data_IF_003835602954
#
_entry.id   IF_003835602954
#
_cell.length_a   1.000
_cell.length_b   1.000
_cell.length_c   1.000
_cell.angle_alpha   90.00
_cell.angle_beta   90.00
_cell.angle_gamma   90.00
#
_symmetry.space_group_name_H-M   'P 1'
#
loop_
_entity.id
_entity.type
_entity.pdbx_description
1 polymer ?
#
# COMPACT_ATOMS: atom_id res chain seq x y z
N UNK A 1 -14.97 -7.65 -10.80
CA UNK A 1 -14.01 -7.02 -10.64
C UNK A 1 -12.67 -8.09 -11.40
N UNK A 2 -11.65 -7.89 -12.02
CA UNK A 2 -10.87 -8.51 -12.95
C UNK A 2 -9.19 -8.20 -12.28
N UNK A 3 -8.43 -9.44 -12.59
CA UNK A 3 -7.16 -9.51 -11.85
C UNK A 3 -6.41 -8.59 -12.46
N UNK A 4 -5.36 -7.72 -12.05
CA UNK A 4 -4.92 -5.84 -12.67
C UNK A 4 -5.56 -5.34 -12.32
N UNK A 5 -7.11 -5.17 -12.05
CA UNK A 5 -8.15 -3.41 -11.69
C UNK A 5 -7.24 -3.22 -10.26
N UNK A 6 -7.58 -1.46 -10.38
CA UNK A 6 -7.28 -0.90 -9.26
C UNK A 6 -8.22 -0.77 -8.21
N UNK A 7 -8.37 -0.88 -7.11
CA UNK A 7 -9.69 -0.66 -6.37
C UNK A 7 -9.02 0.00 -5.06
N UNK A 8 -10.06 0.24 -4.03
CA UNK A 8 -9.93 0.64 -2.79
C UNK A 8 -10.82 0.55 -2.23
N UNK A 9 -10.85 0.08 -0.44
CA UNK A 9 -11.73 -0.29 0.04
C UNK A 9 -12.51 0.89 0.54
N UNK A 10 -13.80 0.77 0.53
CA UNK A 10 -14.82 1.45 0.90
C UNK A 10 -15.46 1.54 2.32
N UNK A 11 -15.43 1.00 3.40
CA UNK A 11 -14.95 1.13 4.60
C UNK A 11 -13.75 1.50 4.96
N UNK A 12 -12.73 2.04 4.54
CA UNK A 12 -11.91 2.99 5.37
C UNK A 12 -11.89 4.25 4.70
N UNK A 13 -12.02 5.11 5.62
CA UNK A 13 -12.24 6.84 5.65
C UNK A 13 -10.59 7.21 4.39
N UNK A 14 -9.26 6.91 4.57
CA UNK A 14 -8.42 7.03 4.47
C UNK A 14 -7.89 5.97 3.34
N UNK A 15 -8.66 5.48 2.60
CA UNK A 15 -8.33 3.97 1.68
C UNK A 15 -6.91 3.80 0.99
N UNK A 16 -6.03 3.34 1.17
CA UNK A 16 -4.52 2.89 0.18
C UNK A 16 -5.17 2.49 -1.25
N UNK A 17 -4.40 2.76 -2.19
CA UNK A 17 -4.75 2.23 -3.58
C UNK A 17 -4.64 0.36 -3.08
N UNK A 18 -4.85 -0.49 -3.81
CA UNK A 18 -4.61 -1.19 -3.63
C UNK A 18 -4.70 -2.50 -5.51
N UNK A 19 -4.66 -3.32 -5.64
CA UNK A 19 -4.60 -4.07 -7.04
C UNK A 19 -5.25 -5.34 -6.61
N UNK A 20 -5.99 -5.75 -7.49
CA UNK A 20 -6.86 -7.50 -7.66
C UNK A 20 -5.92 -8.43 -7.97
N UNK A 21 -5.44 -9.53 -7.41
CA UNK A 21 -4.72 -10.30 -7.83
C UNK A 21 -5.03 -11.70 -7.85
N UNK A 22 -6.34 -11.98 -7.46
CA UNK A 22 -7.31 -13.13 -7.55
C UNK A 22 -9.11 -12.51 -7.26
N UNK A 23 -9.50 -13.39 -7.96
CA UNK A 23 -11.27 -13.69 -7.90
C UNK A 23 -12.15 -14.97 -7.57
N UNK A 24 -12.27 -15.00 -6.16
CA UNK A 24 -12.35 -16.56 -6.18
C UNK A 24 -14.13 -16.49 -6.02
N UNK A 25 -14.50 -17.46 -6.35
CA UNK A 25 -15.79 -18.26 -6.39
C UNK A 25 -16.21 -18.66 -4.79
N UNK A 26 -15.17 -18.97 -3.84
CA UNK A 26 -15.27 -19.17 -2.46
C UNK A 26 -16.13 -18.54 -2.05
N UNK A 27 -17.25 -18.43 -1.07
CA UNK A 27 -17.28 -17.96 0.25
C UNK A 27 -16.46 -17.33 0.78
N UNK A 28 -16.99 -15.70 1.96
CA UNK A 28 -15.48 -15.01 2.68
C UNK A 28 -16.54 -16.06 3.73
N UNK A 29 -17.53 -16.93 4.10
CA UNK A 29 -17.60 -17.39 4.87
C UNK A 29 -16.73 -18.92 5.38
N UNK A 30 -16.26 -19.43 3.82
CA UNK A 30 -15.47 -20.14 3.90
C UNK A 30 -13.96 -20.49 3.33
N UNK A 31 -13.91 -18.91 3.26
CA UNK A 31 -12.57 -18.47 3.25
C UNK A 31 -11.61 -18.85 4.61
N UNK A 32 -10.62 -19.34 4.53
CA UNK A 32 -9.64 -19.05 5.92
C UNK A 32 -8.58 -19.11 5.79
N UNK A 33 -8.04 -17.27 6.31
CA UNK A 33 -6.59 -17.07 6.43
C UNK A 33 -6.10 -17.46 8.11
N UNK A 34 -4.58 -17.22 7.89
CA UNK A 34 -3.97 -17.60 8.87
C UNK A 34 -3.08 -16.34 8.59
N UNK A 35 -3.57 -15.25 9.58
CA UNK A 35 -2.77 -14.40 9.43
C UNK A 35 -1.49 -14.37 10.56
N UNK A 36 0.06 -13.45 9.99
CA UNK A 36 0.97 -13.91 11.15
C UNK A 36 0.77 -13.43 12.46
N UNK A 37 1.04 -14.17 12.59
CA UNK A 37 0.87 -14.58 14.61
C UNK A 37 -0.63 -14.41 15.49
N UNK A 38 -1.31 -14.89 14.14
CA UNK A 38 -2.89 -14.84 14.57
C UNK A 38 -3.23 -16.46 14.60
N UNK A 39 -5.06 -16.13 14.69
CA UNK A 39 -5.63 -17.55 14.54
C UNK A 39 -6.13 -17.86 13.19
N UNK A 40 -5.80 -18.96 13.00
CA UNK A 40 -6.62 -19.24 11.55
C UNK A 40 -8.42 -18.64 12.15
N UNK A 41 -9.22 -18.18 10.71
CA UNK A 41 -10.20 -17.41 10.85
C UNK A 41 -11.07 -17.81 9.12
N UNK A 42 -12.00 -17.53 9.17
CA UNK A 42 -12.80 -17.09 8.26
C UNK A 42 -12.37 -15.41 7.69
N UNK A 43 -12.67 -15.06 6.39
CA UNK A 43 -12.84 -13.95 6.04
C UNK A 43 -13.86 -13.03 6.22
N UNK A 44 -15.24 -13.48 6.60
CA UNK A 44 -16.80 -13.22 7.28
C UNK A 44 -16.19 -12.79 8.97
N UNK A 45 -15.36 -13.78 9.03
CA UNK A 45 -14.90 -13.35 11.09
C UNK A 45 -14.69 -11.59 10.88
N UNK A 46 -13.57 -11.28 9.87
CA UNK A 46 -12.87 -9.85 9.88
C UNK A 46 -13.78 -9.19 9.28
N UNK A 47 -14.97 -9.07 8.28
CA UNK A 47 -15.93 -8.74 7.83
C UNK A 47 -17.68 -9.06 8.26
N UNK A 48 -18.06 -8.73 9.77
CA UNK A 48 -19.20 -8.71 9.78
C UNK A 48 -20.32 -8.95 9.18
N UNK A 49 -20.16 -7.56 8.70
CA UNK A 49 -21.90 -7.05 8.36
C UNK A 49 -21.97 -6.88 6.71
N UNK A 50 -20.84 -7.89 5.95
CA UNK A 50 -20.84 -8.41 4.66
C UNK A 50 -21.55 -9.47 5.25
N UNK A 51 -22.31 -10.25 3.98
CA UNK A 51 -23.04 -11.59 3.32
C UNK A 51 -21.53 -12.60 3.24
N UNK A 52 -21.89 -13.29 4.18
CA UNK A 52 -20.86 -14.89 4.37
C UNK A 52 -20.81 -15.68 2.60
N UNK A 53 -22.06 -15.62 2.06
CA UNK A 53 -21.47 -16.03 0.62
C UNK A 53 -21.24 -15.07 -0.11
N UNK A 54 -20.77 -14.26 -0.02
CA UNK A 54 -19.96 -12.93 -0.85
C UNK A 54 -18.48 -13.99 -1.06
N UNK A 55 -18.37 -13.63 -2.53
CA UNK A 55 -17.15 -14.19 -3.26
C UNK A 55 -15.87 -13.49 -2.16
N UNK A 56 -14.84 -13.88 -2.76
CA UNK A 56 -13.58 -13.40 -2.04
C UNK A 56 -12.75 -12.80 -3.19
N UNK A 57 -12.14 -11.76 -2.64
CA UNK A 57 -11.21 -10.73 -3.07
C UNK A 57 -10.01 -10.69 -3.29
N UNK A 58 -8.78 -11.31 -3.83
CA UNK A 58 -7.51 -11.23 -2.86
C UNK A 58 -6.94 -9.94 -3.51
N UNK A 59 -6.72 -8.83 -2.99
CA UNK A 59 -5.64 -7.71 -3.37
C UNK A 59 -4.43 -7.52 -2.38
N UNK A 60 -3.67 -7.08 -3.37
CA UNK A 60 -2.11 -6.55 -2.19
C UNK A 60 -2.36 -4.98 -2.12
N UNK A 61 -1.72 -4.01 -1.20
CA UNK A 61 -2.02 -2.61 -1.84
C UNK A 61 -0.50 -2.15 -2.06
N UNK A 62 -0.71 -1.41 -3.34
CA UNK A 62 0.68 -0.82 -3.95
C UNK A 62 1.71 -0.07 -3.45
N UNK A 63 1.57 0.87 -2.47
CA UNK A 63 2.20 1.52 -1.94
C UNK A 63 3.18 0.37 -0.65
N UNK A 64 2.69 0.13 0.14
CA UNK A 64 3.04 -0.50 1.56
C UNK A 64 3.45 -2.04 0.62
N UNK A 65 2.81 -2.90 0.25
CA UNK A 65 3.35 -4.07 -0.60
C UNK A 65 4.34 -4.40 -1.94
N UNK A 66 3.21 -3.70 -2.59
CA UNK A 66 3.90 -3.86 -4.54
C UNK A 66 5.24 -3.37 -4.81
N UNK A 67 5.16 -2.22 -4.44
CA UNK A 67 6.14 -1.44 -4.79
C UNK A 67 7.41 -1.23 -3.41
N UNK A 68 7.17 -1.57 -2.59
CA UNK A 68 8.36 -2.02 -1.58
C UNK A 68 8.90 -3.87 -1.90
N UNK A 69 8.16 -4.88 -2.10
CA UNK A 69 8.93 -5.78 -2.21
C UNK A 69 9.01 -6.72 -3.73
N UNK A 70 8.57 -5.91 -4.79
CA UNK A 70 8.18 -6.06 -6.28
C UNK A 70 8.66 -5.09 -6.99
N UNK A 71 9.63 -4.46 -7.07
CA UNK A 71 9.15 -2.87 -8.09
C UNK A 71 8.61 -3.04 -9.64
N UNK A 72 9.68 -3.90 -10.42
CA UNK A 72 8.80 -4.35 -11.46
C UNK A 72 7.31 -5.07 -11.60
N UNK A 73 6.57 -5.15 -10.86
CA UNK A 73 5.49 -5.61 -10.56
C UNK A 73 4.31 -4.97 -12.07
N UNK A 74 4.37 -3.79 -12.25
CA UNK A 74 3.54 -3.04 -12.90
C UNK A 74 4.13 -3.53 -14.60
N UNK A 75 5.06 -4.13 -15.15
CA UNK A 75 5.34 -5.05 -16.44
C UNK A 75 4.70 -6.56 -15.99
N UNK A 76 4.30 -6.73 -15.45
CA UNK A 76 3.50 -8.12 -15.26
C UNK A 76 2.50 -8.25 -15.56
N UNK A 77 2.17 -9.49 -16.31
CA UNK A 77 0.71 -9.71 -17.13
C UNK A 77 -0.60 -10.34 -15.89
N UNK A 78 -1.43 -9.64 -15.89
CA UNK A 78 -2.50 -9.83 -14.84
C UNK A 78 -2.88 -10.84 -13.92
N UNK A 79 -2.97 -11.99 -14.91
CA UNK A 79 -2.44 -13.48 -14.50
C UNK A 79 -1.61 -14.19 -13.74
N UNK A 80 -0.25 -13.67 -13.79
CA UNK A 80 0.92 -13.82 -13.24
C UNK A 80 1.12 -13.26 -11.91
N UNK A 81 0.23 -11.57 -11.06
CA UNK A 81 0.29 -11.49 -10.36
C UNK A 81 0.54 -11.81 -9.21
N UNK A 82 -0.51 -12.88 -8.99
CA UNK A 82 -0.90 -13.71 -7.68
C UNK A 82 0.24 -14.70 -7.41
N UNK A 83 0.68 -14.93 -8.54
CA UNK A 83 1.84 -15.95 -8.32
C UNK A 83 2.79 -15.10 -8.07
N UNK A 84 3.30 -14.17 -8.60
CA UNK A 84 4.57 -13.33 -8.34
C UNK A 84 4.33 -12.78 -7.65
N UNK A 85 3.16 -12.42 -6.43
CA UNK A 85 3.21 -11.31 -5.23
C UNK A 85 3.65 -12.58 -4.42
N UNK A 86 3.51 -13.88 -4.44
CA UNK A 86 3.40 -14.79 -3.21
C UNK A 86 5.26 -15.29 -3.19
N UNK A 87 5.68 -14.99 -4.56
CA UNK A 87 7.36 -15.11 -4.44
C UNK A 87 7.89 -14.23 -4.08
N UNK A 88 7.46 -13.03 -4.17
CA UNK A 88 7.97 -11.66 -4.04
C UNK A 88 7.74 -11.68 -2.39
N UNK A 89 7.20 -12.63 -1.79
CA UNK A 89 6.44 -12.40 -0.16
C UNK A 89 6.00 -10.80 0.13
N UNK A 90 5.41 -10.81 -0.80
CA UNK A 90 4.06 -9.62 -0.91
C UNK A 90 2.88 -9.78 0.13
N UNK A 91 2.74 -8.95 1.00
CA UNK A 91 1.45 -9.28 2.03
C UNK A 91 -0.13 -9.40 1.30
N UNK A 92 -0.84 -10.11 1.08
CA UNK A 92 -2.26 -10.47 0.83
C UNK A 92 -3.20 -10.38 2.25
N UNK A 93 -4.36 -9.60 0.89
CA UNK A 93 -5.62 -9.36 2.30
C UNK A 93 -6.81 -9.96 1.02
N UNK A 94 -7.68 -10.00 1.82
CA UNK A 94 -8.60 -10.87 1.39
C UNK A 94 -9.77 -9.77 1.80
N UNK A 95 -10.92 -9.74 1.21
CA UNK A 95 -12.09 -9.09 1.06
C UNK A 95 -13.57 -9.28 1.19
N UNK A 96 -14.90 -9.51 1.08
CA UNK A 96 -15.87 -9.70 0.39
C UNK A 96 -15.77 -8.51 -1.07
N UNK A 97 -16.31 -8.85 -1.97
CA UNK A 97 -16.47 -8.31 -2.95
C UNK A 97 -16.86 -6.53 -3.51
N UNK A 98 -18.01 -6.53 -2.66
CA UNK A 98 -19.09 -5.07 -2.05
C UNK A 98 -18.12 -4.34 -1.68
N UNK A 99 -16.87 -4.69 -0.71
CA UNK A 99 -16.33 -4.32 0.34
C UNK A 99 -15.56 -3.18 -0.84
N UNK A 100 -14.90 -3.35 -1.73
CA UNK A 100 -14.00 -3.23 -2.63
C UNK A 100 -14.71 -2.36 -4.31
N UNK A 101 -14.31 -0.83 -4.18
CA UNK A 101 -15.05 -0.03 -5.32
C UNK A 101 -13.54 -0.30 -6.83
N UNK A 102 -13.84 -0.81 -7.93
CA UNK A 102 -12.74 -0.67 -8.64
C UNK A 102 -13.01 0.95 -9.10
N UNK A 103 -11.72 1.90 -9.22
CA UNK A 103 -11.30 2.48 -10.40
C UNK A 103 -10.86 2.85 -11.36
N UNK A 104 -11.55 3.86 -11.87
CA UNK A 104 -10.82 4.28 -13.40
C UNK A 104 -9.77 4.70 -13.16
N UNK A 105 -8.83 4.79 -14.62
CA UNK A 105 -7.55 5.45 -14.53
C UNK A 105 -7.63 6.89 -13.86
N UNK A 106 -8.42 7.56 -14.13
CA UNK A 106 -8.35 8.84 -13.93
C UNK A 106 -8.04 9.09 -12.57
N UNK A 107 -9.30 8.14 -11.62
CA UNK A 107 -9.02 8.10 -10.31
C UNK A 107 -7.87 7.27 -9.79
N UNK A 108 -7.64 6.39 -9.85
CA UNK A 108 -6.15 5.82 -9.94
C UNK A 108 -5.05 6.67 -9.71
N UNK A 109 -5.08 7.62 -10.67
CA UNK A 109 -4.26 8.91 -11.24
C UNK A 109 -4.46 9.77 -9.78
N UNK A 110 -5.41 10.39 -9.76
CA UNK A 110 -5.93 11.48 -8.60
C UNK A 110 -5.48 10.69 -7.13
N UNK A 111 -6.11 9.24 -7.10
CA UNK A 111 -5.64 8.85 -5.74
C UNK A 111 -4.17 8.74 -5.55
N UNK A 112 -3.39 8.42 -6.49
CA UNK A 112 -1.90 8.18 -6.08
C UNK A 112 -1.45 9.86 -5.91
N UNK A 113 -1.91 10.81 -7.00
CA UNK A 113 -1.47 11.87 -6.49
C UNK A 113 -1.94 12.41 -5.15
N UNK A 114 -3.30 12.58 -4.49
CA UNK A 114 -3.52 12.91 -3.45
C UNK A 114 -2.75 11.96 -2.00
N UNK A 115 -1.89 10.70 -2.71
CA UNK A 115 -1.59 10.21 -1.47
C UNK A 115 -0.36 10.70 -1.48
N UNK A 116 0.35 11.29 -2.52
CA UNK A 116 2.00 11.32 -2.79
C UNK A 116 2.17 12.34 -1.85
N UNK A 117 3.37 12.55 -0.98
CA UNK A 117 4.16 13.45 -1.15
C UNK A 117 4.69 14.31 -1.75
N UNK A 118 4.10 15.74 -1.07
CA UNK A 118 5.00 17.41 -1.93
C UNK A 118 6.85 17.35 -1.87
N UNK A 119 7.11 15.78 -2.39
CA UNK A 119 8.60 15.98 -2.20
C UNK A 119 9.30 17.36 -2.67
N UNK A 120 9.43 18.10 -3.17
CA UNK A 120 10.35 19.49 -3.14
C UNK A 120 9.62 19.94 -2.20
N UNK A 121 8.72 20.61 -1.85
CA UNK A 121 8.26 21.16 -0.47
C UNK A 121 8.45 20.68 1.03
N UNK A 122 8.94 18.96 1.05
CA UNK A 122 9.35 18.43 2.20
C UNK A 122 10.88 18.44 2.01
N UNK A 123 11.08 18.48 0.94
CA UNK A 123 13.10 18.86 0.41
C UNK A 123 13.25 20.02 1.23
N UNK A 124 12.61 20.90 0.60
CA UNK A 124 13.09 22.52 1.39
C UNK A 124 12.95 22.44 2.50
N UNK A 125 11.77 22.30 3.54
CA UNK A 125 11.31 22.55 4.92
C UNK A 125 13.23 21.35 5.42
N UNK A 126 13.18 20.52 5.45
CA UNK A 126 13.91 19.62 5.82
C UNK A 126 15.80 20.42 5.42
N UNK A 127 16.00 20.72 4.01
CA UNK A 127 17.09 21.41 3.79
C UNK A 127 16.77 22.67 5.12
N UNK A 128 15.84 23.09 5.06
CA UNK A 128 15.92 24.84 5.81
C UNK A 128 16.26 24.68 7.51
N UNK A 129 15.72 23.16 7.94
CA UNK A 129 16.50 22.26 9.34
C UNK A 129 17.26 21.87 9.66
N UNK A 130 18.22 22.22 8.75
CA UNK A 130 19.79 21.52 8.68
C UNK A 130 19.83 20.19 8.56
N UNK A 131 18.91 19.54 7.82
CA UNK A 131 19.27 18.18 7.10
C UNK A 131 20.05 18.32 5.55
N UNK A 132 20.83 17.44 5.50
CA UNK A 132 21.56 16.93 4.43
C UNK A 132 20.33 16.22 3.59
N UNK A 133 20.02 16.70 2.74
CA UNK A 133 19.26 16.37 1.24
C UNK A 133 19.69 15.71 0.14
N UNK A 134 18.81 14.71 -0.40
CA UNK A 134 19.49 14.16 -2.02
C UNK A 134 18.23 13.61 -2.55
N UNK A 135 17.85 14.30 -3.61
CA UNK A 135 16.51 14.01 -4.44
C UNK A 135 16.57 13.07 -5.39
N UNK A 136 17.01 11.84 -5.42
CA UNK A 136 16.70 10.81 -7.16
C UNK A 136 16.06 10.12 -6.97
N UNK A 137 15.55 9.53 -8.26
CA UNK A 137 14.15 9.00 -8.84
C UNK A 137 13.20 8.91 -8.04
N UNK A 138 12.85 10.23 -7.21
CA UNK A 138 11.75 10.02 -6.14
C UNK A 138 11.56 9.97 -5.29
N UNK A 139 12.52 9.05 -4.77
CA UNK A 139 13.04 8.96 -3.57
C UNK A 139 14.13 10.29 -2.67
N UNK A 140 13.51 10.76 -2.05
CA UNK A 140 14.05 11.57 -0.92
C UNK A 140 15.07 11.29 -0.12
N UNK A 141 16.34 11.33 -0.57
CA UNK A 141 17.77 10.55 0.79
C UNK A 141 17.71 11.76 1.42
N UNK A 142 17.72 11.88 3.25
CA UNK A 142 18.08 12.61 4.44
C UNK A 142 18.86 12.35 5.45
N UNK A 143 20.05 12.79 5.82
CA UNK A 143 20.59 12.69 6.66
C UNK A 143 20.88 13.94 7.62
N UNK A 144 21.05 13.07 8.83
CA UNK A 144 21.00 14.06 10.28
C UNK A 144 21.92 13.61 11.24
N UNK A 145 22.71 13.76 11.81
CA UNK A 145 23.77 13.21 12.81
C UNK A 145 24.10 12.03 12.54
N UNK A 146 24.23 11.98 11.40
CA UNK A 146 25.07 11.04 10.61
C UNK A 146 24.25 9.34 10.35
N UNK A 147 22.77 9.75 10.93
CA UNK A 147 22.07 8.57 10.58
C UNK A 147 21.34 9.10 9.32
N UNK A 148 20.88 8.52 8.15
CA UNK A 148 20.64 8.45 7.30
C UNK A 148 19.00 7.97 6.78
N UNK A 149 18.05 8.14 6.23
CA UNK A 149 16.84 7.88 5.87
C UNK A 149 16.43 7.63 4.35
N UNK A 150 15.80 7.18 4.02
CA UNK A 150 15.22 7.11 2.86
C UNK A 150 13.52 7.36 2.79
N UNK A 151 12.60 8.19 2.32
CA UNK A 151 11.56 8.66 1.75
C UNK A 151 10.92 8.78 0.55
N UNK A 152 10.18 7.63 0.42
CA UNK A 152 9.40 7.64 -0.83
C UNK A 152 8.15 7.92 -0.84
N UNK A 153 8.12 8.17 -1.69
CA UNK A 153 7.13 9.31 -2.64
C UNK A 153 5.25 9.29 -1.71
N UNK A 154 5.29 7.61 -1.46
CA UNK A 154 4.25 7.30 -0.74
C UNK A 154 4.20 7.82 0.74
N UNK A 155 4.78 8.37 1.26
CA UNK A 155 5.33 9.15 2.89
C UNK A 155 5.98 7.80 3.94
N UNK A 156 6.72 6.89 3.18
CA UNK A 156 7.17 5.74 3.60
C UNK A 156 8.03 6.44 4.12
N UNK A 157 8.75 5.96 5.61
CA UNK A 157 10.36 6.26 5.81
C UNK A 157 10.57 5.56 6.44
N UNK A 158 11.82 4.63 5.63
CA UNK A 158 13.44 3.82 5.60
C UNK A 158 14.26 3.94 6.23
N UNK A 159 15.02 3.67 7.21
CA UNK A 159 16.06 3.73 8.04
C UNK A 159 15.77 3.69 9.53
N UNK A 160 16.94 3.03 10.61
CA UNK A 160 17.04 2.88 11.46
C UNK A 160 17.58 4.32 12.91
N UNK A 161 16.77 4.70 13.39
CA UNK A 161 17.56 5.61 14.25
C UNK A 161 17.08 6.51 15.24
N UNK A 162 17.22 7.85 15.74
CA UNK A 162 16.91 8.45 17.06
C UNK A 162 15.93 9.55 16.69
N UNK A 163 16.32 9.78 14.83
CA UNK A 163 15.40 11.48 14.26
C UNK A 163 14.16 10.48 13.73
N UNK A 164 14.01 9.21 13.51
CA UNK A 164 12.74 8.77 12.57
C UNK A 164 11.58 8.71 12.75
N UNK A 165 11.11 8.70 14.66
CA UNK A 165 9.80 9.38 14.73
C UNK A 165 9.51 10.77 14.19
N UNK A 166 10.60 11.66 14.82
CA UNK A 166 10.48 13.12 14.30
C UNK A 166 10.19 13.14 12.77
N UNK A 167 11.08 12.72 11.88
CA UNK A 167 10.52 12.79 10.59
C UNK A 167 9.62 12.19 9.45
N UNK A 168 8.96 10.80 10.24
CA UNK A 168 7.63 10.39 9.79
C UNK A 168 6.80 11.73 10.14
N UNK A 169 6.63 12.58 11.34
CA UNK A 169 5.72 13.01 11.63
C UNK A 169 5.70 14.27 10.43
N UNK A 170 7.08 14.78 10.18
CA UNK A 170 7.48 15.74 9.42
C UNK A 170 6.74 15.60 7.68
N UNK A 171 6.93 14.60 7.27
CA UNK A 171 6.92 13.73 6.18
C UNK A 171 5.36 14.14 6.01
N UNK A 172 4.21 13.38 7.54
CA UNK A 172 2.84 13.07 7.44
C UNK A 172 1.87 14.73 6.42
N UNK A 173 3.33 15.60 7.23
CA UNK A 173 2.71 17.04 7.03
C UNK A 173 2.74 17.29 5.21
N UNK A 174 2.94 17.15 4.70
CA UNK A 174 3.53 16.91 3.63
C UNK A 174 3.14 15.79 2.43
N UNK A 175 1.99 14.95 3.23
CA UNK A 175 1.04 14.33 2.49
C UNK A 175 -0.34 15.31 1.49
N UNK A 176 -0.68 14.92 0.68
CA UNK A 176 -1.35 15.74 0.10
C UNK A 176 -3.51 15.01 0.47
#
# INVERSE_FOLDING_TARGET
MEPGDYVIDTDDDEPNLAVVLHHSETPIGEWVIEPEGGQRRAVAADNPDYDEDEPVVVVAFVESGLERHWPDWTGTEPADLYEGTQEAGVKLYHFPESRLRVLEEAEVTAVTEEGAVAMSDLQARLEDADWQTDLDDGVLTVGKMGEQYHIHPTGEVEGEGQVRGPLENIVAEYRN
#
